data_IF_765743597329
#
_entry.id   IF_765743597329
#
_cell.length_a   1.000
_cell.length_b   1.000
_cell.length_c   1.000
_cell.angle_alpha   90.00
_cell.angle_beta   90.00
_cell.angle_gamma   90.00
#
_symmetry.space_group_name_H-M   'P 1'
#
loop_
_entity.id
_entity.type
_entity.pdbx_description
1 polymer ?
#
# COMPACT_ATOMS: atom_id res chain seq x y z
N UNK A 1 13.56 63.76 20.73
CA UNK A 1 13.53 64.34 20.13
C UNK A 1 14.05 63.21 18.86
N UNK A 2 13.60 63.83 17.73
CA UNK A 2 13.51 63.51 16.19
C UNK A 2 12.42 62.24 15.94
N UNK A 3 11.96 61.93 15.27
CA UNK A 3 11.54 62.24 13.80
C UNK A 3 11.89 61.74 12.89
N UNK A 4 10.60 60.96 12.31
CA UNK A 4 10.40 60.43 11.03
C UNK A 4 10.54 59.05 9.80
N UNK A 5 10.39 58.36 9.27
CA UNK A 5 9.67 58.74 8.06
C UNK A 5 8.97 57.77 8.05
N UNK A 6 7.61 58.27 7.57
CA UNK A 6 6.91 56.97 6.77
C UNK A 6 6.84 57.17 5.58
N UNK A 7 7.05 55.78 5.17
CA UNK A 7 6.98 55.47 3.52
C UNK A 7 5.89 54.35 3.44
N UNK A 8 4.70 55.36 2.75
CA UNK A 8 3.45 54.33 2.18
C UNK A 8 3.89 53.62 0.93
N UNK A 9 3.60 52.42 0.97
CA UNK A 9 3.67 52.02 0.02
C UNK A 9 2.02 51.17 -0.78
N UNK A 10 1.85 52.13 -1.10
CA UNK A 10 0.55 51.48 -2.10
C UNK A 10 0.38 50.30 -3.35
N UNK A 11 -0.01 49.09 -2.44
CA UNK A 11 0.05 48.10 -3.25
C UNK A 11 -1.45 47.36 -4.44
N UNK A 12 -1.14 48.12 -5.33
CA UNK A 12 -2.28 47.76 -6.28
C UNK A 12 -2.48 46.39 -6.15
N UNK A 13 -3.71 46.00 -5.55
CA UNK A 13 -4.36 44.62 -5.42
C UNK A 13 -5.01 44.26 -7.02
N UNK A 14 -4.41 43.85 -8.19
CA UNK A 14 -4.61 43.24 -9.33
C UNK A 14 -5.35 41.82 -8.69
N UNK A 15 -6.73 41.45 -8.88
CA UNK A 15 -7.47 40.26 -8.33
C UNK A 15 -7.58 39.48 -9.41
N UNK A 16 -6.08 38.73 -9.90
CA UNK A 16 -6.33 37.31 -10.17
C UNK A 16 -7.22 36.34 -9.55
N UNK A 17 -8.61 35.90 -10.25
CA UNK A 17 -9.45 34.78 -9.91
C UNK A 17 -8.22 34.01 -9.94
N UNK A 18 -7.50 33.22 -9.25
CA UNK A 18 -6.37 31.99 -9.02
C UNK A 18 -8.10 30.85 -9.02
N UNK A 19 -7.98 29.97 -10.31
CA UNK A 19 -8.92 28.76 -10.39
C UNK A 19 -7.82 27.74 -9.66
N UNK A 20 -8.54 27.68 -8.87
CA UNK A 20 -7.85 26.47 -7.54
C UNK A 20 -8.06 25.01 -8.53
N UNK A 21 -7.70 24.75 -9.38
CA UNK A 21 -7.08 23.33 -10.09
C UNK A 21 -7.19 22.45 -8.72
N UNK A 22 -8.25 21.41 -8.32
CA UNK A 22 -7.93 20.11 -7.51
C UNK A 22 -6.57 20.28 -7.68
N UNK A 23 -5.40 19.84 -7.13
CA UNK A 23 -4.15 19.65 -6.94
C UNK A 23 -4.48 17.92 -6.62
N UNK A 24 -5.08 17.38 -8.10
CA UNK A 24 -4.72 15.84 -8.48
C UNK A 24 -3.14 15.44 -7.80
N UNK A 25 -3.03 14.90 -6.35
CA UNK A 25 -1.42 14.50 -5.67
C UNK A 25 -1.59 13.44 -7.46
N UNK A 26 -0.66 13.66 -8.18
CA UNK A 26 -0.21 12.79 -9.24
C UNK A 26 0.85 11.55 -8.53
N UNK A 27 0.41 10.43 -8.63
CA UNK A 27 1.16 9.25 -8.04
C UNK A 27 2.91 9.58 -8.92
N UNK A 28 3.57 10.07 -7.85
CA UNK A 28 5.00 10.59 -8.44
C UNK A 28 5.91 8.88 -8.27
N UNK A 29 5.29 8.38 -7.68
CA UNK A 29 6.19 7.49 -7.62
C UNK A 29 6.52 6.49 -8.46
N UNK A 30 5.64 6.21 -9.92
CA UNK A 30 6.11 5.64 -10.87
C UNK A 30 6.87 6.25 -12.40
N UNK A 31 6.61 7.29 -12.03
CA UNK A 31 7.24 8.13 -13.58
C UNK A 31 8.42 7.26 -14.27
N UNK A 32 9.55 6.76 -13.38
CA UNK A 32 10.02 5.71 -14.23
C UNK A 32 10.31 5.28 -14.89
N UNK A 33 9.24 3.89 -14.81
CA UNK A 33 9.15 3.19 -15.82
C UNK A 33 7.90 3.42 -17.11
N UNK A 34 8.30 2.98 -18.64
CA UNK A 34 7.88 3.27 -19.54
C UNK A 34 6.46 2.85 -19.84
N UNK A 35 5.53 3.65 -19.87
CA UNK A 35 3.55 3.18 -20.21
C UNK A 35 3.41 3.21 -21.63
N UNK A 36 4.09 1.88 -21.89
CA UNK A 36 3.74 1.04 -23.02
C UNK A 36 3.10 -0.19 -23.22
N UNK A 37 2.14 -0.50 -23.14
CA UNK A 37 1.60 -2.14 -23.33
C UNK A 37 2.26 -2.65 -24.08
N UNK A 38 2.25 -4.06 -23.23
CA UNK A 38 3.23 -5.20 -23.39
C UNK A 38 1.55 -6.02 -24.07
N UNK A 39 2.36 -6.40 -25.56
CA UNK A 39 1.59 -7.66 -25.78
C UNK A 39 1.62 -9.05 -25.14
N UNK A 40 2.69 -9.03 -24.43
CA UNK A 40 2.79 -10.30 -23.63
C UNK A 40 2.07 -10.77 -22.58
N UNK A 41 1.48 -11.98 -22.35
CA UNK A 41 0.12 -11.87 -21.41
C UNK A 41 1.17 -12.37 -20.39
N UNK A 42 0.47 -12.83 -19.15
CA UNK A 42 1.02 -13.22 -17.94
C UNK A 42 0.93 -14.74 -17.79
N UNK A 43 1.74 -15.33 -17.45
CA UNK A 43 1.60 -17.17 -17.45
C UNK A 43 2.18 -17.71 -16.41
N UNK A 44 1.07 -18.87 -15.98
CA UNK A 44 2.18 -19.48 -15.15
C UNK A 44 3.92 -19.94 -14.63
N UNK A 45 4.08 -20.24 -15.82
CA UNK A 45 5.60 -20.74 -16.40
C UNK A 45 6.55 -19.73 -16.19
N UNK A 46 6.15 -18.10 -15.81
CA UNK A 46 6.94 -17.48 -16.38
C UNK A 46 7.80 -17.07 -14.65
N UNK A 47 9.17 -16.97 -15.09
CA UNK A 47 10.16 -16.15 -13.83
C UNK A 47 9.57 -15.05 -13.35
N UNK A 48 9.39 -14.15 -12.17
CA UNK A 48 9.23 -13.19 -11.90
C UNK A 48 10.11 -12.39 -10.71
N UNK A 49 10.49 -11.52 -11.38
CA UNK A 49 11.35 -10.52 -10.11
C UNK A 49 10.50 -9.85 -9.79
N UNK A 50 10.56 -9.25 -8.18
CA UNK A 50 9.36 -8.68 -7.23
C UNK A 50 10.56 -7.34 -6.67
N UNK A 51 10.10 -6.78 -7.23
CA UNK A 51 10.46 -4.93 -6.79
C UNK A 51 9.70 -4.09 -5.70
N UNK A 52 9.98 -3.46 -4.49
CA UNK A 52 9.11 -3.23 -3.46
C UNK A 52 8.83 -1.41 -3.97
N UNK A 53 7.69 -0.43 -4.00
CA UNK A 53 7.90 0.51 -4.08
C UNK A 53 8.09 1.69 -2.80
N UNK A 54 8.81 2.43 -3.05
CA UNK A 54 9.11 3.06 -1.73
C UNK A 54 7.75 2.92 -1.16
N UNK A 55 6.63 3.66 -1.22
CA UNK A 55 5.57 3.29 -0.53
C UNK A 55 5.31 2.48 0.73
N UNK A 56 5.78 0.95 -0.37
CA UNK A 56 5.77 -0.34 0.55
C UNK A 56 6.94 -0.27 1.32
N UNK A 57 8.29 0.35 1.28
CA UNK A 57 9.06 0.32 2.22
C UNK A 57 8.66 1.43 3.46
N UNK A 58 7.82 2.53 2.56
CA UNK A 58 7.31 3.54 4.08
C UNK A 58 6.82 2.74 4.93
N UNK A 59 5.25 1.83 4.09
CA UNK A 59 4.65 1.52 5.16
C UNK A 59 4.90 0.11 5.68
N UNK A 60 5.81 -0.45 5.43
CA UNK A 60 6.76 -1.34 6.94
C UNK A 60 7.13 -0.95 7.80
N UNK A 61 7.99 0.10 7.54
CA UNK A 61 8.49 0.59 8.77
C UNK A 61 7.85 2.12 9.72
N UNK A 62 6.76 1.70 9.10
CA UNK A 62 5.40 2.19 9.60
C UNK A 62 4.67 1.27 10.72
N UNK A 63 4.38 0.14 9.86
CA UNK A 63 4.20 -0.67 10.50
C UNK A 63 4.87 -1.52 11.99
N UNK A 64 6.08 -1.95 11.74
CA UNK A 64 7.16 -1.99 12.50
C UNK A 64 7.17 -1.05 13.69
N UNK A 65 7.45 0.26 13.55
CA UNK A 65 7.41 1.35 14.65
C UNK A 65 5.84 1.60 15.23
N UNK A 66 4.74 1.19 15.08
CA UNK A 66 3.75 0.80 15.49
C UNK A 66 3.46 -0.40 16.10
N UNK A 67 3.82 -1.51 15.78
CA UNK A 67 4.37 -3.20 16.09
C UNK A 67 4.85 -2.85 17.36
N UNK A 68 6.18 -2.58 17.59
CA UNK A 68 7.35 -2.04 18.02
C UNK A 68 6.33 -1.61 19.48
N UNK A 69 5.86 -0.60 19.45
CA UNK A 69 4.41 0.66 20.57
C UNK A 69 3.51 -0.11 21.13
N UNK A 70 3.31 -1.14 20.04
CA UNK A 70 1.98 -2.43 20.35
C UNK A 70 2.26 -3.03 21.58
N UNK A 71 3.27 -4.04 21.08
CA UNK A 71 4.55 -4.75 21.78
C UNK A 71 4.92 -4.47 23.17
N UNK A 72 5.22 -3.38 23.07
CA UNK A 72 6.25 -2.23 24.83
C UNK A 72 4.76 -2.01 25.57
N UNK A 73 3.68 -1.34 24.32
CA UNK A 73 2.39 -1.44 25.34
C UNK A 73 1.78 -2.91 26.19
N UNK A 74 1.86 -3.91 25.48
CA UNK A 74 1.46 -5.28 26.11
C UNK A 74 2.18 -5.16 27.11
N UNK A 75 3.37 -5.01 27.58
CA UNK A 75 3.88 -5.23 28.62
C UNK A 75 3.64 -4.65 30.21
N UNK A 76 2.62 -3.53 29.96
CA UNK A 76 1.69 -2.64 30.44
C UNK A 76 1.31 -3.23 31.42
N UNK A 77 0.93 -3.46 32.69
CA UNK A 77 0.25 -4.39 33.33
C UNK A 77 -1.10 -3.47 33.76
N UNK A 78 -1.26 -2.30 33.73
CA UNK A 78 -2.61 -1.83 33.18
C UNK A 78 -3.55 -1.54 32.45
N UNK A 79 -2.67 -2.65 31.61
CA UNK A 79 -3.60 -2.76 30.07
C UNK A 79 -4.47 -4.15 30.25
N UNK A 80 -5.97 -4.26 30.10
CA UNK A 80 -6.23 -5.15 29.31
C UNK A 80 -5.33 -6.18 28.25
N UNK A 81 -4.85 -7.66 28.60
CA UNK A 81 -4.40 -8.48 27.84
C UNK A 81 -5.25 -8.08 26.59
N UNK A 82 -5.95 -8.16 26.26
CA UNK A 82 -7.15 -8.67 24.99
C UNK A 82 -7.21 -7.27 24.35
N UNK A 83 -6.97 -6.16 24.53
CA UNK A 83 -6.49 -5.06 24.17
C UNK A 83 -5.34 -5.20 23.55
N UNK A 84 -4.24 -5.58 24.30
CA UNK A 84 -3.24 -5.78 23.91
C UNK A 84 -2.76 -6.28 22.81
N UNK A 85 -3.13 -7.43 23.06
CA UNK A 85 -3.04 -8.45 21.89
C UNK A 85 -3.66 -8.07 20.81
N UNK A 86 -4.73 -7.95 20.81
CA UNK A 86 -5.44 -7.01 19.51
C UNK A 86 -4.70 -6.38 18.40
N UNK A 87 -3.57 -4.96 19.49
CA UNK A 87 -2.91 -4.17 19.00
C UNK A 87 -1.68 -5.20 18.20
N UNK A 88 -1.16 -5.58 19.05
CA UNK A 88 0.43 -6.70 18.21
C UNK A 88 -0.33 -7.43 17.55
N UNK A 89 -1.55 -8.55 17.05
CA UNK A 89 -2.05 -9.28 16.20
C UNK A 89 -2.40 -8.15 14.76
N UNK A 90 -2.90 -7.26 15.23
CA UNK A 90 -2.96 -6.03 14.13
C UNK A 90 -1.95 -5.46 13.55
N UNK A 91 -1.22 -5.03 13.91
CA UNK A 91 0.06 -4.33 13.73
C UNK A 91 1.50 -5.59 13.10
N UNK A 92 0.94 -6.53 12.78
CA UNK A 92 2.02 -7.12 12.01
C UNK A 92 2.97 -6.95 11.22
N UNK A 93 3.60 -5.77 10.79
CA UNK A 93 4.13 -6.04 9.35
C UNK A 93 4.82 -6.86 7.95
N UNK A 94 4.71 -8.15 8.78
CA UNK A 94 5.11 -9.19 7.60
C UNK A 94 4.17 -10.09 7.22
N UNK A 95 2.82 -9.40 7.17
CA UNK A 95 1.47 -10.59 7.00
C UNK A 95 1.75 -9.53 5.78
N UNK A 96 1.01 -8.75 5.51
CA UNK A 96 0.42 -8.58 4.00
C UNK A 96 1.55 -8.84 3.17
N UNK A 97 3.32 -8.28 3.48
CA UNK A 97 3.92 -8.43 2.34
C UNK A 97 4.34 -10.51 2.26
N UNK A 98 4.01 -11.16 3.25
CA UNK A 98 4.13 -12.43 3.18
C UNK A 98 3.09 -13.03 2.07
N UNK A 99 1.22 -12.58 2.82
CA UNK A 99 1.05 -12.91 1.90
C UNK A 99 0.75 -12.73 0.45
N UNK A 100 0.72 -11.53 -0.04
CA UNK A 100 1.18 -11.18 -1.22
C UNK A 100 2.50 -12.05 -1.99
N UNK A 101 3.55 -12.31 -1.27
CA UNK A 101 4.58 -13.34 -1.92
C UNK A 101 3.71 -14.56 -2.13
N UNK A 102 3.03 -14.98 -0.99
CA UNK A 102 2.75 -16.57 -1.34
C UNK A 102 2.23 -16.20 -2.67
N UNK A 103 0.89 -15.04 -2.58
CA UNK A 103 0.24 -15.29 -3.98
C UNK A 103 1.03 -15.47 -5.12
N UNK A 104 1.44 -14.34 -5.17
CA UNK A 104 2.30 -14.78 -6.53
C UNK A 104 3.03 -15.91 -6.76
N UNK A 105 3.66 -16.28 -5.66
CA UNK A 105 4.36 -17.64 -6.06
C UNK A 105 3.33 -18.84 -6.31
N UNK A 106 1.61 -18.84 -5.77
CA UNK A 106 1.18 -19.25 -6.45
C UNK A 106 0.91 -19.48 -7.80
N UNK A 107 0.83 -18.12 -8.58
CA UNK A 107 0.66 -17.82 -10.28
C UNK A 107 1.63 -18.08 -10.76
N UNK A 108 2.74 -17.59 -10.44
CA UNK A 108 4.19 -18.23 -11.14
C UNK A 108 5.24 -19.27 -10.75
N UNK A 109 6.24 -19.83 -11.58
CA UNK A 109 6.48 -20.67 -11.73
C UNK A 109 7.94 -20.44 -10.37
N UNK A 110 8.45 -19.39 -10.69
CA UNK A 110 9.54 -18.56 -9.62
C UNK A 110 9.19 -16.97 -9.19
N UNK A 111 9.41 -16.97 -7.90
CA UNK A 111 9.27 -15.38 -7.86
C UNK A 111 10.31 -15.36 -6.77
N UNK A 112 11.55 -14.04 -7.06
CA UNK A 112 12.70 -13.62 -6.31
C UNK A 112 12.48 -12.11 -6.17
N UNK A 113 12.73 -11.68 -4.87
CA UNK A 113 13.06 -10.41 -4.15
C UNK A 113 13.84 -9.65 -4.50
N UNK A 114 15.00 -8.70 -5.42
CA UNK A 114 15.30 -7.82 -5.37
C UNK A 114 15.35 -6.56 -5.18
N UNK A 115 16.70 -6.15 -4.59
CA UNK A 115 16.67 -4.65 -3.95
C UNK A 115 16.61 -3.84 -4.38
N UNK A 116 16.51 -3.27 -6.27
CA UNK A 116 16.64 -2.53 -7.07
C UNK A 116 17.08 -3.24 -8.83
N UNK A 117 16.29 -2.42 -9.56
CA UNK A 117 15.87 -2.68 -11.16
C UNK A 117 16.81 -3.49 -11.42
N UNK A 118 18.19 -2.68 -11.42
CA UNK A 118 19.49 -3.29 -12.11
C UNK A 118 19.64 -5.14 -11.86
N UNK A 119 19.99 -4.76 -10.28
CA UNK A 119 19.94 -6.34 -10.02
C UNK A 119 18.77 -7.02 -10.65
N UNK A 120 17.33 -6.95 -11.09
CA UNK A 120 16.65 -7.76 -11.12
C UNK A 120 16.42 -8.25 -12.69
N UNK A 121 16.83 -7.24 -13.35
CA UNK A 121 16.87 -7.04 -15.03
C UNK A 121 18.13 -8.38 -14.84
N UNK A 122 19.39 -7.79 -14.54
CA UNK A 122 20.49 -9.00 -14.00
C UNK A 122 20.04 -10.30 -14.58
N UNK A 123 19.01 -10.50 -13.61
CA UNK A 123 18.64 -12.04 -13.45
C UNK A 123 17.67 -12.60 -14.57
N UNK A 124 17.31 -11.58 -15.70
CA UNK A 124 16.90 -11.64 -16.60
C UNK A 124 15.56 -12.40 -16.21
N UNK A 125 14.56 -11.79 -15.63
CA UNK A 125 13.02 -12.59 -15.52
C UNK A 125 12.01 -12.59 -17.02
N UNK A 126 11.14 -12.91 -16.90
CA UNK A 126 10.29 -12.81 -17.78
C UNK A 126 9.16 -11.85 -17.47
N UNK A 127 9.24 -11.51 -15.94
CA UNK A 127 8.26 -10.59 -15.69
C UNK A 127 9.14 -9.51 -14.17
N UNK A 128 8.95 -8.05 -14.67
CA UNK A 128 9.12 -7.61 -13.47
C UNK A 128 8.01 -6.99 -13.08
N UNK A 129 7.71 -6.98 -11.07
CA UNK A 129 6.65 -7.27 -10.50
C UNK A 129 6.82 -5.56 -9.54
N UNK A 130 6.07 -4.60 -9.59
CA UNK A 130 6.17 -3.47 -8.49
C UNK A 130 5.27 -3.60 -7.76
N UNK A 131 5.45 -3.87 -6.42
CA UNK A 131 4.68 -3.88 -5.50
C UNK A 131 4.30 -2.67 -5.06
N UNK A 132 3.33 -2.12 -4.47
CA UNK A 132 2.63 -0.93 -4.15
C UNK A 132 1.95 -1.35 -2.83
N UNK A 133 2.57 -1.22 -1.66
CA UNK A 133 1.25 -1.13 -0.41
C UNK A 133 1.77 -0.01 0.56
N UNK A 134 0.05 0.07 0.73
CA UNK A 134 -0.13 1.24 1.65
C UNK A 134 -1.20 0.59 2.88
N UNK A 135 -1.31 0.99 4.24
CA UNK A 135 -1.94 0.68 5.28
C UNK A 135 -1.51 1.81 6.41
N UNK A 136 -3.00 1.91 7.01
CA UNK A 136 -3.28 2.88 8.12
C UNK A 136 -4.15 2.56 8.67
N UNK A 137 -3.35 2.44 10.58
CA UNK A 137 -4.05 1.82 11.33
C UNK A 137 -4.63 2.54 12.31
N UNK A 138 -5.97 2.47 13.28
CA UNK A 138 -6.05 3.18 14.35
C UNK A 138 -5.23 3.81 14.83
N UNK A 139 -5.10 5.07 15.35
CA UNK A 139 -4.45 5.81 16.60
C UNK A 139 -5.37 6.96 17.15
N UNK A 140 -4.75 7.28 18.25
CA UNK A 140 -5.59 8.49 19.17
C UNK A 140 -5.70 9.58 18.22
N UNK A 141 -5.29 9.71 17.22
CA UNK A 141 -6.02 10.68 16.48
C UNK A 141 -6.25 10.59 14.38
N UNK A 142 -6.71 9.17 15.05
CA UNK A 142 -6.78 8.28 13.44
C UNK A 142 -7.81 7.72 13.53
N UNK A 143 -8.76 7.91 13.37
CA UNK A 143 -9.87 6.50 12.93
C UNK A 143 -10.23 6.02 12.00
N UNK A 144 -9.22 6.92 10.50
CA UNK A 144 -9.77 5.58 9.16
C UNK A 144 -8.71 5.02 9.27
N UNK A 145 -9.14 3.64 9.11
CA UNK A 145 -8.37 2.41 8.55
C UNK A 145 -8.78 2.19 7.27
N UNK A 146 -7.37 2.09 6.73
CA UNK A 146 -7.13 2.34 5.27
C UNK A 146 -6.18 1.03 4.97
N UNK A 147 -6.48 0.25 3.63
CA UNK A 147 -5.13 -0.89 3.83
C UNK A 147 -5.44 -0.63 1.61
N UNK A 148 -4.31 -0.63 0.57
CA UNK A 148 -4.04 -1.30 -0.37
C UNK A 148 -3.08 -2.08 -0.75
N UNK A 149 -3.64 -2.51 -1.62
CA UNK A 149 -2.47 -3.71 -1.98
C UNK A 149 -2.47 -3.78 -3.73
N UNK A 150 -1.07 -3.22 -4.33
CA UNK A 150 -1.10 -3.33 -5.79
C UNK A 150 0.17 -3.98 -6.49
N UNK A 151 0.11 -5.03 -7.21
CA UNK A 151 0.92 -5.16 -7.96
C UNK A 151 0.98 -4.70 -9.45
N UNK A 152 2.08 -3.79 -10.17
CA UNK A 152 1.94 -3.42 -11.45
C UNK A 152 3.16 -4.62 -12.37
N UNK A 153 2.87 -5.10 -13.42
CA UNK A 153 3.25 -6.01 -14.05
C UNK A 153 4.23 -5.37 -15.33
N UNK A 154 5.35 -5.62 -15.27
CA UNK A 154 6.07 -5.23 -17.20
C UNK A 154 6.89 -6.42 -17.40
N UNK A 155 7.26 -6.38 -18.89
CA UNK A 155 7.42 -7.72 -19.25
C UNK A 155 8.96 -7.41 -19.57
N UNK A 156 9.80 -8.14 -19.91
CA UNK A 156 11.47 -8.11 -20.18
C UNK A 156 12.33 -6.48 -20.60
N UNK A 157 11.35 -6.22 -21.29
CA UNK A 157 11.66 -4.34 -22.31
C UNK A 157 10.51 -3.72 -20.96
N UNK A 158 10.30 -3.65 -19.71
CA UNK A 158 9.96 -2.70 -19.12
C UNK A 158 8.37 -2.08 -19.75
N UNK A 159 7.89 -2.96 -20.47
CA UNK A 159 6.49 -2.65 -21.31
C UNK A 159 5.30 -2.97 -19.81
N UNK A 160 4.22 -2.26 -19.86
CA UNK A 160 3.24 -2.36 -18.87
C UNK A 160 2.56 -3.48 -19.58
N UNK A 161 2.18 -4.82 -18.65
CA UNK A 161 1.66 -5.53 -19.28
C UNK A 161 0.05 -5.53 -18.34
N UNK A 162 0.09 -4.77 -17.01
CA UNK A 162 -1.53 -4.84 -16.26
C UNK A 162 -0.89 -4.76 -14.79
N UNK A 163 -2.29 -4.77 -13.68
CA UNK A 163 -2.14 -4.53 -12.28
C UNK A 163 -2.82 -5.12 -11.87
N UNK A 164 -2.69 -5.77 -10.49
CA UNK A 164 -4.22 -6.26 -9.91
C UNK A 164 -3.63 -5.56 -8.34
N UNK A 165 -4.88 -5.63 -7.99
CA UNK A 165 -5.10 -4.67 -6.77
C UNK A 165 -6.11 -5.08 -5.88
N UNK A 166 -6.09 -4.61 -4.61
CA UNK A 166 -7.13 -4.80 -3.41
C UNK A 166 -7.16 -3.74 -2.58
N UNK A 167 -8.25 -2.97 -1.89
CA UNK A 167 -7.90 -2.07 -1.27
C UNK A 167 -9.71 -2.51 -0.39
N UNK A 168 -9.19 -1.38 1.07
CA UNK A 168 -10.45 -1.53 1.92
C UNK A 168 -10.06 0.15 2.55
N UNK A 169 -10.87 0.57 3.00
CA UNK A 169 -10.89 2.06 4.09
C UNK A 169 -12.84 1.86 4.73
N UNK A 170 -12.13 2.57 5.64
CA UNK A 170 -13.44 2.21 6.75
C UNK A 170 -13.33 3.34 7.95
N UNK A 171 -13.99 3.99 8.24
CA UNK A 171 -14.08 4.85 8.92
C UNK A 171 -14.67 4.18 10.56
N UNK A 172 -13.99 3.64 11.44
CA UNK A 172 -13.89 3.08 12.88
C UNK A 172 -14.10 4.33 13.79
N UNK A 173 -15.83 3.79 14.73
CA UNK A 173 -15.68 4.94 16.33
C UNK A 173 -14.64 4.54 16.69
N UNK A 174 -14.32 5.32 17.26
CA UNK A 174 -12.85 5.86 18.35
C UNK A 174 -13.10 4.86 19.50
N UNK A 175 -11.84 3.94 19.39
CA UNK A 175 -11.57 2.58 20.52
C UNK A 175 -11.56 3.41 21.96
N UNK A 176 -11.16 5.12 22.01
CA UNK A 176 -11.21 5.67 23.13
C UNK A 176 -12.47 6.23 23.94
N UNK A 177 -13.34 5.78 23.55
CA UNK A 177 -14.35 6.10 24.12
C UNK A 177 -14.66 5.53 25.41
N UNK A 178 -14.62 6.67 26.30
CA UNK A 178 -15.37 6.28 28.16
C UNK A 178 -16.19 4.78 28.08
N UNK A 179 -16.21 4.08 29.03
CA UNK A 179 -16.95 3.44 29.24
C UNK A 179 -17.42 1.58 28.18
N UNK A 180 -16.56 2.09 27.48
CA UNK A 180 -16.56 0.65 26.64
C UNK A 180 -15.91 -0.39 27.43
N UNK A 181 -16.39 -1.66 27.27
CA UNK A 181 -15.51 -2.96 27.92
C UNK A 181 -14.16 -3.56 27.17
N UNK A 182 -13.47 -3.55 27.83
CA UNK A 182 -12.23 -4.40 26.85
C UNK A 182 -12.44 -5.35 25.75
N UNK A 183 -13.11 -6.04 26.13
CA UNK A 183 -13.59 -7.05 24.62
C UNK A 183 -14.48 -6.23 23.63
N UNK A 184 -14.80 -5.27 23.92
CA UNK A 184 -15.16 -4.41 22.69
C UNK A 184 -14.62 -3.21 21.66
N UNK A 185 -13.56 -3.31 22.68
CA UNK A 185 -12.32 -2.50 22.27
C UNK A 185 -11.17 -2.92 21.55
N UNK A 186 -11.34 -4.50 22.09
CA UNK A 186 -10.67 -5.72 21.48
C UNK A 186 -11.15 -5.88 20.17
N UNK A 187 -12.30 -6.08 20.00
CA UNK A 187 -12.51 -6.44 18.38
C UNK A 187 -13.04 -5.52 17.91
N UNK A 188 -13.23 -4.39 18.28
CA UNK A 188 -12.87 -3.21 16.88
C UNK A 188 -11.52 -3.18 16.50
N UNK A 189 -10.42 -3.37 17.24
CA UNK A 189 -8.75 -2.88 17.11
C UNK A 189 -8.49 -4.33 15.65
N UNK A 190 -9.36 -5.55 16.13
CA UNK A 190 -9.29 -6.69 15.47
C UNK A 190 -10.03 -6.51 14.26
N UNK A 191 -11.29 -5.83 13.75
CA UNK A 191 -11.37 -5.00 12.54
C UNK A 191 -10.69 -4.59 11.46
N UNK A 192 -10.05 -3.98 11.88
CA UNK A 192 -8.42 -3.55 11.10
C UNK A 192 -8.21 -4.91 10.25
N UNK A 193 -8.06 -5.93 11.40
CA UNK A 193 -7.04 -6.96 10.47
C UNK A 193 -7.99 -7.53 9.42
N UNK A 194 -8.83 -7.28 9.94
CA UNK A 194 -10.24 -8.00 8.90
C UNK A 194 -10.61 -7.30 7.68
N UNK A 195 -9.96 -6.14 7.51
CA UNK A 195 -10.25 -5.01 6.52
C UNK A 195 -8.82 -5.01 5.76
N UNK A 196 -7.69 -5.49 6.45
CA UNK A 196 -6.65 -6.20 5.54
C UNK A 196 -6.66 -7.18 4.73
N UNK A 197 -7.17 -7.86 5.49
CA UNK A 197 -7.55 -9.22 4.99
C UNK A 197 -8.48 -9.45 4.04
N UNK A 198 -9.48 -8.68 3.94
CA UNK A 198 -10.39 -8.17 2.64
C UNK A 198 -9.81 -7.38 1.75
N UNK A 199 -9.25 -6.72 1.93
CA UNK A 199 -8.22 -5.97 0.49
C UNK A 199 -7.34 -6.96 -0.10
N UNK A 200 -6.71 -8.03 0.85
CA UNK A 200 -5.66 -9.51 0.63
C UNK A 200 -6.31 -10.14 -0.35
N UNK A 201 -7.73 -10.53 -0.05
CA UNK A 201 -8.51 -11.36 -0.89
C UNK A 201 -8.94 -10.93 -1.70
N UNK A 202 -9.00 -9.46 -2.24
CA UNK A 202 -9.30 -8.81 -3.62
C UNK A 202 -8.60 -8.93 -4.03
N UNK A 203 -7.35 -8.83 -3.62
CA UNK A 203 -5.96 -8.64 -4.58
C UNK A 203 -5.54 -9.82 -5.24
N UNK A 204 -5.87 -11.08 -4.68
CA UNK A 204 -5.75 -12.32 -4.75
C UNK A 204 -6.85 -12.68 -5.93
N UNK A 205 -8.14 -12.12 -6.34
CA UNK A 205 -8.90 -12.44 -7.22
C UNK A 205 -8.60 -11.49 -8.14
N UNK A 206 -8.30 -10.22 -8.08
CA UNK A 206 -7.84 -9.70 -9.29
C UNK A 206 -6.20 -10.13 -10.22
N UNK A 207 -5.64 -10.45 -9.35
CA UNK A 207 -4.11 -11.49 -9.20
C UNK A 207 -4.48 -12.60 -10.58
N UNK A 208 -5.41 -13.21 -9.91
CA UNK A 208 -6.12 -14.63 -10.47
C UNK A 208 -6.62 -14.52 -12.04
N UNK A 209 -7.57 -12.86 -11.85
CA UNK A 209 -7.92 -12.92 -13.27
C UNK A 209 -7.24 -12.43 -13.92
N UNK A 210 -5.63 -11.44 -13.65
CA UNK A 210 -5.47 -11.10 -14.66
C UNK A 210 -4.51 -12.35 -15.36
N UNK A 211 -3.94 -12.82 -14.66
CA UNK A 211 -3.43 -14.62 -15.13
C UNK A 211 -3.94 -14.53 -15.96
N UNK A 212 -5.05 -15.23 -15.67
CA UNK A 212 -6.31 -16.27 -16.18
C UNK A 212 -6.75 -15.49 -17.72
N UNK A 213 -7.01 -13.96 -18.02
CA UNK A 213 -7.19 -13.29 -18.86
C UNK A 213 -6.19 -13.17 -19.81
N UNK A 214 -4.91 -13.71 -19.72
CA UNK A 214 -3.89 -13.81 -21.16
C UNK A 214 -3.62 -15.36 -21.23
N UNK A 215 -4.28 -16.18 -20.46
CA UNK A 215 -4.60 -17.87 -21.86
C UNK A 215 -5.81 -17.45 -22.41
N UNK A 216 -6.75 -17.08 -22.35
CA UNK A 216 -8.13 -16.70 -23.35
C UNK A 216 -7.15 -16.34 -24.79
N UNK A 217 -6.21 -15.15 -24.56
CA UNK A 217 -5.76 -14.80 -25.63
C UNK A 217 -4.69 -15.60 -26.59
N UNK A 218 -4.41 -16.71 -25.35
CA UNK A 218 -3.29 -17.38 -26.92
C UNK A 218 -4.06 -18.68 -27.34
N UNK A 219 -5.57 -18.95 -26.81
CA UNK A 219 -6.08 -20.17 -27.25
C UNK A 219 -6.73 -19.36 -28.75
N UNK A 220 -7.10 -18.81 -28.56
CA UNK A 220 -8.36 -17.80 -29.43
C UNK A 220 -7.13 -17.31 -31.13
N UNK A 221 -5.70 -17.26 -31.36
CA UNK A 221 -4.47 -17.05 -31.80
C UNK A 221 -4.08 -18.75 -32.62
N UNK A 222 -4.13 -19.43 -32.25
CA UNK A 222 -4.25 -20.74 -32.76
C UNK A 222 -5.26 -21.48 -33.36
#
# INVERSE_FOLDING_TARGET
MRISTLLAFVAVFSAGVAATAPAVAADAACRFLPIADSAVPLQHTQKVAVLFSENTLNTQQYLERYHAVAVKGAQNPGLDSRISQAFVDSSDPQRAIGWLMTSLQKEFAAVTVYDNLDAALQAHPDVVVMLDTYSRLVSKRNDQVEARFMARFYDSNLQYIGQAQGSRAEQMPSVWVHGKAAPQIAAQINQQTVLQVNALKQFDASLKTLVTAGRVDHVASN
#
